data_IF_853679554694
#
_entry.id   IF_853679554694
#
_cell.length_a   1.000
_cell.length_b   1.000
_cell.length_c   1.000
_cell.angle_alpha   90.00
_cell.angle_beta   90.00
_cell.angle_gamma   90.00
#
_symmetry.space_group_name_H-M   'P 1'
#
loop_
_entity.id
_entity.type
_entity.pdbx_description
1 polymer ?
#
# COMPACT_ATOMS: atom_id res chain seq x y z
N UNK A 1 18.14 -6.93 21.46
CA UNK A 1 16.90 -6.37 20.36
C UNK A 1 16.85 -4.00 20.57
N UNK A 2 17.52 -3.33 20.25
CA UNK A 2 17.25 -2.21 20.87
C UNK A 2 15.56 -1.33 20.48
N UNK A 3 14.68 -1.04 20.93
CA UNK A 3 13.59 0.10 20.98
C UNK A 3 14.07 1.65 20.72
N UNK A 4 14.12 2.44 19.95
CA UNK A 4 13.77 3.38 19.82
C UNK A 4 12.58 3.89 19.84
N UNK A 5 12.70 4.80 21.30
CA UNK A 5 11.05 5.90 21.32
C UNK A 5 11.32 6.76 21.69
N UNK A 6 10.25 7.72 22.03
CA UNK A 6 10.34 8.97 22.20
C UNK A 6 9.06 10.19 21.73
N UNK A 7 9.20 11.42 22.10
CA UNK A 7 8.03 12.00 21.63
C UNK A 7 8.68 13.21 20.40
N UNK A 8 8.31 13.59 19.43
CA UNK A 8 8.67 15.06 18.76
C UNK A 8 7.24 15.45 18.11
N UNK A 9 7.67 16.85 18.35
CA UNK A 9 6.39 17.36 17.89
C UNK A 9 5.23 17.02 18.08
N UNK A 10 4.63 16.55 19.21
CA UNK A 10 3.88 15.84 20.22
C UNK A 10 3.19 14.80 19.45
N UNK A 11 3.91 13.98 18.79
CA UNK A 11 3.90 12.37 17.72
C UNK A 11 4.78 11.20 18.77
N UNK A 12 4.73 10.43 19.34
CA UNK A 12 4.70 9.32 19.98
C UNK A 12 5.52 8.89 18.60
N UNK A 13 6.51 8.11 19.20
CA UNK A 13 7.27 6.99 17.83
C UNK A 13 8.19 6.21 19.03
N UNK A 14 7.70 4.85 18.26
CA UNK A 14 8.43 3.58 18.57
C UNK A 14 9.10 2.97 17.48
N UNK A 15 9.99 2.59 17.28
CA UNK A 15 10.93 1.95 16.16
C UNK A 15 12.45 0.90 16.73
N UNK A 16 11.87 -0.25 15.94
CA UNK A 16 13.50 -0.92 16.32
C UNK A 16 14.46 -0.82 15.00
N UNK A 17 14.33 -0.20 14.19
CA UNK A 17 14.91 0.25 12.69
C UNK A 17 15.77 1.60 13.21
N UNK A 18 17.22 1.72 13.14
CA UNK A 18 17.84 2.82 13.84
C UNK A 18 18.18 3.83 12.68
N UNK A 19 18.15 3.34 11.44
CA UNK A 19 17.88 4.05 10.21
C UNK A 19 16.34 5.21 10.23
N UNK A 20 15.71 4.57 10.76
CA UNK A 20 14.49 5.36 10.87
C UNK A 20 14.35 5.98 11.45
N UNK A 21 14.63 5.56 12.70
CA UNK A 21 14.86 6.67 14.35
C UNK A 21 15.98 8.05 13.63
N UNK A 22 16.72 7.90 13.44
CA UNK A 22 17.81 8.65 12.49
C UNK A 22 17.23 9.79 11.72
N UNK A 23 16.08 9.39 11.07
CA UNK A 23 15.07 9.96 10.24
C UNK A 23 13.75 10.39 10.33
N UNK A 24 13.77 10.67 12.03
CA UNK A 24 12.01 10.93 12.46
C UNK A 24 12.31 12.53 12.24
N UNK A 25 11.21 12.95 12.02
CA UNK A 25 10.81 14.41 11.26
C UNK A 25 11.69 15.03 10.44
N UNK A 26 12.44 14.27 9.58
CA UNK A 26 12.84 14.87 7.90
C UNK A 26 11.83 14.59 7.14
N UNK A 27 11.90 15.44 6.01
CA UNK A 27 11.06 14.79 4.82
C UNK A 27 11.66 13.59 4.42
N UNK A 28 10.34 13.23 3.98
CA UNK A 28 10.43 11.76 3.33
C UNK A 28 10.25 11.91 1.80
N UNK A 29 10.69 10.80 1.06
CA UNK A 29 10.58 11.34 -0.66
C UNK A 29 9.35 10.89 -1.13
N UNK A 30 8.74 10.04 -0.27
CA UNK A 30 7.62 9.35 -0.84
C UNK A 30 6.65 9.28 1.09
N UNK A 31 6.52 10.61 0.95
CA UNK A 31 5.16 11.35 1.93
C UNK A 31 3.78 10.36 2.19
N UNK A 32 3.32 9.93 2.85
CA UNK A 32 2.20 9.36 2.81
C UNK A 32 1.02 10.49 2.43
N UNK A 33 1.22 11.50 2.43
CA UNK A 33 0.68 12.93 2.30
C UNK A 33 0.30 12.91 0.63
N UNK A 34 1.39 12.67 0.48
CA UNK A 34 1.05 12.64 -1.76
C UNK A 34 0.26 11.15 -2.22
N UNK A 35 -0.15 9.94 -0.84
CA UNK A 35 -1.06 9.41 -1.59
C UNK A 35 -1.97 9.44 -2.11
N UNK A 36 -2.42 8.55 -3.32
CA UNK A 36 -4.39 8.39 -3.28
C UNK A 36 -4.83 8.59 -2.57
N UNK A 37 -4.75 7.72 -1.25
CA UNK A 37 -5.74 7.75 0.60
C UNK A 37 -5.86 8.83 1.00
N UNK A 38 -4.95 9.87 1.02
CA UNK A 38 -4.42 10.44 2.17
C UNK A 38 -5.69 11.43 2.20
N UNK A 39 -6.15 11.75 1.83
CA UNK A 39 -7.84 12.14 1.74
C UNK A 39 -8.76 11.69 2.80
N UNK A 40 -8.43 10.24 2.29
CA UNK A 40 -9.38 8.94 3.02
C UNK A 40 -9.64 9.11 4.15
N UNK A 41 -7.99 9.33 5.04
CA UNK A 41 -7.41 9.21 6.25
C UNK A 41 -8.60 10.24 7.57
N UNK A 42 -8.90 11.47 6.32
CA UNK A 42 -9.63 12.16 7.76
C UNK A 42 -11.15 11.63 7.99
N UNK A 43 -11.02 12.09 9.30
CA UNK A 43 -12.39 11.65 10.39
C UNK A 43 -12.62 10.40 10.49
N UNK A 44 -11.79 9.19 9.68
CA UNK A 44 -11.81 7.86 10.23
C UNK A 44 -11.14 7.50 11.12
N UNK A 45 -12.15 6.97 12.06
CA UNK A 45 -12.00 6.36 13.73
C UNK A 45 -10.20 5.13 13.98
N UNK A 46 -10.15 4.54 12.76
CA UNK A 46 -8.78 3.85 12.27
C UNK A 46 -8.92 3.81 10.74
N UNK A 47 -8.14 4.18 10.42
CA UNK A 47 -7.23 4.03 9.00
C UNK A 47 -6.16 3.06 8.78
N UNK A 48 -6.32 2.03 7.56
CA UNK A 48 -5.24 1.05 7.60
C UNK A 48 -4.87 0.77 5.43
N UNK A 49 -4.12 1.45 5.47
CA UNK A 49 -3.46 1.13 3.99
C UNK A 49 -2.70 0.24 3.66
N UNK A 50 -2.38 -0.74 2.24
CA UNK A 50 -1.68 -0.88 2.07
C UNK A 50 -1.31 -0.52 0.57
N UNK A 51 -0.48 0.06 0.24
CA UNK A 51 -0.21 0.92 -0.95
C UNK A 51 0.50 -0.01 -1.74
N UNK A 52 0.08 -0.78 -2.88
CA UNK A 52 0.75 -1.63 -3.79
C UNK A 52 1.68 -1.15 -4.71
N UNK A 53 2.15 0.15 -5.07
CA UNK A 53 3.37 0.59 -5.99
C UNK A 53 4.29 0.56 -4.91
N UNK A 54 3.83 1.37 -3.50
CA UNK A 54 5.00 1.27 -3.19
C UNK A 54 5.49 -0.18 -2.48
N UNK A 55 4.94 -1.08 -2.41
CA UNK A 55 5.36 -3.04 -2.38
C UNK A 55 6.06 -3.11 -2.98
N UNK A 56 5.59 -2.70 -4.79
CA UNK A 56 6.17 -3.11 -6.31
C UNK A 56 7.49 -2.62 -6.39
N UNK A 57 7.66 -1.23 -5.77
CA UNK A 57 8.92 -0.61 -5.91
C UNK A 57 10.00 -0.84 -5.22
N UNK A 58 9.94 -2.02 -4.01
CA UNK A 58 10.87 -2.20 -3.09
C UNK A 58 11.87 -3.33 -3.72
N UNK A 59 13.20 -2.78 -3.70
CA UNK A 59 14.11 -3.55 -4.11
C UNK A 59 13.96 -5.52 -4.38
N UNK A 60 13.67 -5.79 -2.91
CA UNK A 60 13.29 -7.27 -3.14
C UNK A 60 11.96 -7.92 -3.89
N UNK A 61 11.27 -6.86 -4.06
CA UNK A 61 9.94 -7.28 -4.83
C UNK A 61 10.88 -7.36 -6.15
N UNK A 62 11.16 -6.37 -6.72
CA UNK A 62 11.76 -6.07 -8.04
C UNK A 62 12.71 -7.37 -8.52
N UNK A 63 13.25 -7.80 -7.58
CA UNK A 63 14.35 -8.85 -7.89
C UNK A 63 13.67 -9.65 -7.52
N UNK A 64 12.64 -10.44 -6.67
CA UNK A 64 11.46 -11.59 -7.80
C UNK A 64 10.83 -11.61 -8.46
N UNK A 65 10.37 -10.17 -9.30
CA UNK A 65 9.80 -10.13 -10.45
C UNK A 65 10.23 -10.55 -11.29
N UNK A 66 11.91 -10.43 -11.58
CA UNK A 66 12.65 -10.72 -12.46
C UNK A 66 13.22 -12.03 -12.25
N UNK A 67 13.26 -12.90 -10.99
CA UNK A 67 13.93 -14.22 -11.04
C UNK A 67 13.02 -15.41 -10.49
N UNK A 68 12.12 -14.78 -9.92
CA UNK A 68 10.72 -15.69 -8.87
C UNK A 68 10.11 -16.63 -9.94
N UNK A 69 9.94 -16.59 -11.22
CA UNK A 69 9.42 -17.57 -12.13
C UNK A 69 7.86 -16.82 -12.59
N UNK A 70 7.01 -17.33 -12.95
CA UNK A 70 6.01 -16.64 -14.36
C UNK A 70 4.43 -16.77 -13.17
N UNK A 71 4.73 -17.37 -12.16
CA UNK A 71 3.74 -17.67 -11.18
C UNK A 71 4.13 -16.00 -10.46
N UNK A 72 4.92 -15.84 -10.15
CA UNK A 72 5.59 -14.15 -9.10
C UNK A 72 5.04 -13.22 -9.95
N UNK A 73 5.47 -12.98 -11.65
CA UNK A 73 5.29 -12.21 -12.46
C UNK A 73 3.70 -12.22 -12.68
N UNK A 74 3.34 -13.31 -12.63
CA UNK A 74 1.63 -13.19 -12.63
C UNK A 74 0.81 -12.28 -11.62
N UNK A 75 1.76 -13.01 -10.44
CA UNK A 75 0.77 -11.64 -9.01
C UNK A 75 1.08 -10.44 -9.28
N UNK A 76 2.55 -10.05 -9.21
CA UNK A 76 3.28 -8.91 -9.59
C UNK A 76 2.58 -7.71 -10.86
N UNK A 77 2.18 -8.84 -11.50
CA UNK A 77 1.01 -8.07 -12.92
C UNK A 77 -0.27 -7.68 -12.12
N UNK A 78 -0.47 -8.75 -11.84
CA UNK A 78 -2.19 -8.02 -10.67
C UNK A 78 -1.76 -7.30 -9.92
N UNK A 79 -1.12 -7.69 -8.77
CA UNK A 79 -0.82 -5.99 -8.26
C UNK A 79 -0.92 -5.02 -8.43
N UNK A 80 0.46 -4.86 -9.65
CA UNK A 80 0.28 -3.48 -10.66
C UNK A 80 -0.41 -3.09 -11.30
N UNK A 81 -2.21 -3.51 -11.07
CA UNK A 81 -2.96 -3.50 -11.59
C UNK A 81 -4.13 -2.49 -10.31
N UNK A 82 -3.53 -2.40 -8.95
CA UNK A 82 -4.58 -2.05 -8.14
C UNK A 82 -3.17 -0.89 -7.50
N UNK A 83 -4.32 0.01 -7.22
CA UNK A 83 -3.51 1.83 -6.53
C UNK A 83 -3.21 1.08 -5.33
N UNK A 84 -4.28 0.86 -4.17
CA UNK A 84 -4.55 0.53 -3.35
C UNK A 84 -5.05 -0.29 -2.40
N UNK A 85 -5.22 -1.01 -1.42
CA UNK A 85 -6.74 -1.30 -0.70
C UNK A 85 -6.13 -0.50 0.74
N UNK A 86 -7.45 -0.53 0.61
CA UNK A 86 -7.84 0.04 2.54
C UNK A 86 -9.28 -0.41 3.29
N UNK A 87 -8.74 0.22 4.50
CA UNK A 87 -9.64 -0.72 5.27
C UNK A 87 -10.17 0.66 6.41
N UNK A 88 -10.95 1.07 6.65
CA UNK A 88 -11.50 2.10 7.68
C UNK A 88 -12.92 2.14 8.56
N UNK A 89 -12.42 2.93 9.25
CA UNK A 89 -14.07 2.75 10.12
C UNK A 89 -14.23 4.23 10.64
N UNK A 90 -15.84 4.77 10.60
CA UNK A 90 -16.19 5.58 10.86
C UNK A 90 -17.66 5.32 11.58
N UNK A 91 -17.66 6.05 12.88
CA UNK A 91 -18.48 5.58 13.79
C UNK A 91 -18.67 4.03 13.83
N UNK A 92 -20.16 3.17 13.86
CA UNK A 92 -19.85 1.53 13.97
C UNK A 92 -20.07 1.15 12.39
N UNK A 93 -19.37 1.88 11.74
CA UNK A 93 -19.13 1.42 9.58
C UNK A 93 -17.72 1.16 9.80
N UNK A 94 -17.51 0.29 8.86
CA UNK A 94 -16.30 -0.47 8.80
C UNK A 94 -16.94 -0.53 6.99
N UNK A 95 -15.42 0.18 6.31
CA UNK A 95 -15.20 -0.67 4.76
C UNK A 95 -13.80 -0.69 5.09
N UNK A 96 -13.88 -2.02 3.11
CA UNK A 96 -12.52 -2.53 2.89
C UNK A 96 -12.47 -2.06 1.34
N UNK A 97 -11.76 -1.67 0.96
CA UNK A 97 -11.80 -0.50 -0.63
C UNK A 97 -10.56 -1.23 -0.86
N UNK A 98 -10.98 -1.61 -2.42
CA UNK A 98 -9.71 -1.84 -3.12
C UNK A 98 -9.93 -1.08 -4.72
N UNK A 99 -8.97 -0.30 -4.66
CA UNK A 99 -8.45 0.39 -5.84
C UNK A 99 -7.68 0.39 -6.78
N UNK A 100 -8.61 0.14 -7.63
CA UNK A 100 -7.89 -0.44 -9.00
C UNK A 100 -7.31 1.30 -9.68
N UNK A 101 -6.11 1.16 -10.49
CA UNK A 101 -5.36 2.10 -11.37
C UNK A 101 -6.09 2.90 -12.41
N UNK A 102 -6.47 1.82 -13.18
CA UNK A 102 -7.42 2.35 -13.99
C UNK A 102 -8.74 2.89 -13.57
N UNK A 103 -9.01 4.55 -13.60
CA UNK A 103 -10.27 4.63 -13.59
C UNK A 103 -11.09 4.86 -14.33
N UNK A 104 -10.93 4.66 -15.48
CA UNK A 104 -11.95 4.74 -17.14
C UNK A 104 -12.46 3.71 -17.42
N UNK A 105 -12.03 2.70 -17.17
CA UNK A 105 -12.70 1.27 -16.93
C UNK A 105 -13.36 0.77 -15.95
N UNK A 106 -14.71 0.13 -15.96
CA UNK A 106 -16.14 -0.72 -15.31
C UNK A 106 -14.53 -1.27 -14.22
N UNK A 107 -14.60 -1.32 -12.64
CA UNK A 107 -13.66 -2.25 -11.77
C UNK A 107 -14.33 -3.33 -12.21
N UNK A 108 -16.05 -3.95 -12.43
CA UNK A 108 -16.25 -5.33 -12.42
C UNK A 108 -15.62 -5.91 -13.19
N UNK A 109 -15.68 -5.34 -14.78
CA UNK A 109 -15.03 -5.12 -15.75
C UNK A 109 -13.50 -6.03 -15.99
N UNK A 110 -13.04 -4.96 -15.16
CA UNK A 110 -11.17 -5.22 -14.60
C UNK A 110 -11.30 -6.33 -14.40
N UNK A 111 -11.65 -6.73 -13.24
CA UNK A 111 -11.67 -7.82 -12.31
C UNK A 111 -12.07 -9.51 -13.29
N UNK A 112 -12.95 -9.30 -13.51
CA UNK A 112 -13.65 -10.48 -14.78
C UNK A 112 -12.28 -10.35 -16.32
N UNK A 113 -11.99 -9.59 -16.37
CA UNK A 113 -10.77 -9.79 -17.35
C UNK A 113 -9.44 -10.29 -17.00
N UNK A 114 -9.18 -9.87 -15.69
CA UNK A 114 -8.13 -10.57 -14.54
C UNK A 114 -8.41 -12.02 -15.09
N UNK A 115 -9.72 -12.78 -14.13
CA UNK A 115 -9.67 -13.66 -13.83
C UNK A 115 -9.82 -14.42 -14.91
N UNK A 116 -10.14 -14.15 -16.58
CA UNK A 116 -10.08 -14.53 -17.73
C UNK A 116 -8.68 -15.09 -18.07
N UNK A 117 -7.75 -13.80 -18.10
CA UNK A 117 -6.36 -14.09 -18.05
C UNK A 117 -6.00 -15.29 -17.25
N UNK A 118 -6.27 -15.05 -15.70
CA UNK A 118 -5.66 -16.24 -15.26
C UNK A 118 -5.97 -17.70 -15.29
N UNK A 119 -7.38 -17.87 -16.24
CA UNK A 119 -8.01 -19.47 -16.58
C UNK A 119 -7.20 -19.40 -17.65
N UNK A 120 -6.73 -18.84 -18.51
CA UNK A 120 -6.16 -18.86 -19.95
C UNK A 120 -7.20 -18.69 -21.06
N UNK A 121 -8.28 -17.99 -20.09
CA UNK A 121 -9.53 -17.57 -21.48
C UNK A 121 -9.31 -16.32 -22.23
#
# INVERSE_FOLDING_TARGET
>A
MNIFFGIKDKQLYATNDEILYKSIGKPSDKSIKDAPYASDMKGKTTFMAVNTEAILDLPVVKMLTGFGGEEFKMYANLASKISYLSASSEGETSSVELCLKDKDTNALKQIVDFAKQFAGL
#
